data_IF_042638638875
#
_entry.id   IF_042638638875
#
_cell.length_a   1.000
_cell.length_b   1.000
_cell.length_c   1.000
_cell.angle_alpha   90.00
_cell.angle_beta   90.00
_cell.angle_gamma   90.00
#
_symmetry.space_group_name_H-M   'P 1'
#
loop_
_entity.id
_entity.type
_entity.pdbx_description
1 polymer ?
#
# COMPACT_ATOMS: atom_id res chain seq x y z
N UNK A 1 -10.86 2.37 5.35
CA UNK A 1 -9.75 3.33 4.38
C UNK A 1 -9.02 4.77 4.81
N UNK A 2 -7.91 4.64 4.70
CA UNK A 2 -7.25 5.35 5.66
C UNK A 2 -5.88 5.87 4.36
N UNK A 3 -5.91 7.50 4.28
CA UNK A 3 -5.14 8.22 3.03
C UNK A 3 -4.89 9.61 3.60
N UNK A 4 -3.60 10.19 2.90
CA UNK A 4 -3.28 11.70 3.20
C UNK A 4 -4.26 12.49 2.33
N UNK A 5 -4.79 12.63 1.45
CA UNK A 5 -5.31 13.10 1.12
C UNK A 5 -6.36 11.94 -0.70
N UNK A 6 -7.42 12.70 -0.64
CA UNK A 6 -8.19 12.23 -1.95
C UNK A 6 -8.02 13.18 -3.56
N UNK A 7 -7.26 14.58 -2.93
CA UNK A 7 -7.13 14.58 -4.55
C UNK A 7 -6.02 14.30 -4.77
N UNK A 8 -4.85 13.44 -4.58
CA UNK A 8 -4.24 12.80 -5.42
C UNK A 8 -4.81 11.33 -6.31
N UNK A 9 -4.47 11.69 -7.49
CA UNK A 9 -5.02 10.80 -8.37
C UNK A 9 -4.90 8.90 -7.69
N UNK A 10 -3.39 8.64 -7.41
CA UNK A 10 -3.57 7.24 -7.11
C UNK A 10 -4.34 6.81 -5.58
N UNK A 11 -4.44 8.07 -5.18
CA UNK A 11 -5.39 7.63 -4.02
C UNK A 11 -6.76 7.73 -4.34
N UNK A 12 -7.30 7.68 -5.39
CA UNK A 12 -8.90 8.05 -5.81
C UNK A 12 -8.86 6.85 -6.73
N UNK A 13 -7.73 6.05 -7.50
CA UNK A 13 -7.33 4.60 -8.28
C UNK A 13 -7.65 4.01 -7.07
N UNK A 14 -6.64 3.81 -6.26
CA UNK A 14 -6.59 2.83 -5.10
C UNK A 14 -8.15 2.78 -4.32
N UNK A 15 -8.59 3.90 -4.27
CA UNK A 15 -10.28 3.77 -3.96
C UNK A 15 -11.01 3.22 -4.40
N UNK A 16 -11.19 3.65 -5.83
CA UNK A 16 -11.74 3.23 -6.89
C UNK A 16 -11.44 1.71 -6.83
N UNK A 17 -10.45 1.50 -7.44
CA UNK A 17 -10.08 -0.11 -7.22
C UNK A 17 -10.59 -1.26 -6.24
N UNK A 18 -10.66 -0.71 -5.42
CA UNK A 18 -10.96 -1.31 -3.91
C UNK A 18 -12.57 -1.68 -3.77
N UNK A 19 -13.53 -0.81 -4.00
CA UNK A 19 -14.56 -0.24 -4.26
C UNK A 19 -15.35 -1.53 -5.59
N UNK A 20 -14.45 -1.49 -6.25
CA UNK A 20 -14.87 -2.34 -7.82
C UNK A 20 -14.82 -3.70 -7.36
N UNK A 21 -14.05 -4.17 -6.81
CA UNK A 21 -13.38 -5.27 -6.15
C UNK A 21 -14.00 -6.07 -5.44
N UNK A 22 -14.64 -5.25 -4.54
CA UNK A 22 -16.24 -5.77 -3.13
C UNK A 22 -17.49 -5.56 -4.16
N UNK A 23 -17.57 -5.37 -5.06
CA UNK A 23 -18.83 -4.94 -5.37
C UNK A 23 -19.24 -6.11 -5.88
N UNK A 24 -20.72 -6.46 -5.10
CA UNK A 24 -21.53 -7.81 -5.34
C UNK A 24 -21.42 -8.64 -4.22
N UNK A 25 -19.72 -8.02 -3.30
CA UNK A 25 -19.42 -9.57 -2.37
C UNK A 25 -20.42 -8.87 -0.85
N UNK A 26 -20.14 -9.36 -0.01
CA UNK A 26 -20.68 -9.04 1.07
C UNK A 26 -19.91 -8.22 1.88
N UNK A 27 -18.61 -7.71 1.81
CA UNK A 27 -17.91 -6.57 2.16
C UNK A 27 -18.44 -5.32 1.69
N UNK A 28 -18.57 -3.96 2.43
CA UNK A 28 -19.07 -2.62 2.85
C UNK A 28 -17.72 -2.01 3.33
N UNK A 29 -17.41 -1.02 1.99
CA UNK A 29 -17.31 0.17 2.75
C UNK A 29 -17.16 1.14 3.69
N UNK A 30 -17.07 0.64 5.33
CA UNK A 30 -17.35 1.94 5.70
C UNK A 30 -17.44 3.28 5.81
N UNK A 31 -15.88 3.43 5.45
CA UNK A 31 -15.27 4.97 5.09
C UNK A 31 -14.62 4.91 4.67
N UNK A 32 -13.51 6.41 4.29
CA UNK A 32 -12.36 7.11 3.32
C UNK A 32 -12.10 8.28 4.37
N UNK A 33 -11.18 7.93 5.50
CA UNK A 33 -10.40 9.16 6.52
C UNK A 33 -9.19 9.53 5.50
N UNK A 34 -8.95 10.83 5.68
CA UNK A 34 -8.33 11.64 4.97
C UNK A 34 -7.31 12.39 6.46
N UNK A 35 -6.09 12.78 6.65
CA UNK A 35 -5.24 13.16 7.36
C UNK A 35 -4.40 14.47 6.88
N UNK A 36 -4.49 14.46 5.36
CA UNK A 36 -3.59 15.71 5.08
C UNK A 36 -2.06 15.61 5.46
N UNK A 37 -1.75 14.22 5.56
CA UNK A 37 0.10 13.95 5.87
C UNK A 37 -0.08 14.13 7.00
N UNK A 38 -0.81 14.52 8.16
CA UNK A 38 -0.52 14.73 9.56
C UNK A 38 -0.65 13.61 10.18
N UNK A 39 0.37 13.18 10.94
CA UNK A 39 0.84 12.28 11.93
C UNK A 39 -0.10 11.79 12.77
N UNK A 40 -0.53 12.73 13.49
CA UNK A 40 -1.42 12.57 14.51
C UNK A 40 -2.54 12.93 14.56
N UNK A 41 -2.81 13.23 13.04
CA UNK A 41 -4.26 13.09 12.60
C UNK A 41 -4.84 11.54 12.18
N UNK A 42 -3.75 11.01 11.48
CA UNK A 42 -3.59 9.70 10.90
C UNK A 42 -3.69 8.68 11.97
N UNK A 43 -3.23 9.00 13.25
CA UNK A 43 -2.93 8.01 14.83
C UNK A 43 -4.80 8.27 15.07
N UNK A 44 -5.16 9.94 15.29
CA UNK A 44 -6.38 9.95 15.93
C UNK A 44 -7.40 9.72 15.25
N UNK A 45 -7.55 9.34 13.58
CA UNK A 45 -8.35 9.02 12.46
C UNK A 45 -8.70 7.33 13.49
N UNK A 46 -7.47 6.28 13.20
CA UNK A 46 -7.39 4.91 13.25
C UNK A 46 -8.11 4.48 14.38
N UNK A 47 -7.51 5.52 15.78
CA UNK A 47 -7.98 4.99 17.24
C UNK A 47 -9.50 5.73 17.24
N UNK A 48 -10.17 6.69 16.82
CA UNK A 48 -11.21 6.31 16.60
C UNK A 48 -12.40 5.56 16.14
N UNK A 49 -11.54 5.28 14.97
CA UNK A 49 -12.35 3.59 14.18
C UNK A 49 -12.31 2.75 14.82
N UNK A 50 -11.16 2.31 15.55
CA UNK A 50 -11.44 1.33 16.56
C UNK A 50 -12.25 1.54 17.53
N UNK A 51 -12.62 2.49 18.26
CA UNK A 51 -13.52 2.49 18.70
C UNK A 51 -15.06 3.14 18.29
N UNK A 52 -15.48 3.59 17.63
CA UNK A 52 -16.52 4.05 16.71
C UNK A 52 -17.31 2.54 15.69
N UNK A 53 -16.32 1.68 15.60
CA UNK A 53 -16.55 0.56 15.03
C UNK A 53 -16.09 -0.79 15.54
N UNK A 54 -16.87 -1.20 16.66
CA UNK A 54 -16.32 -2.30 17.39
C UNK A 54 -15.97 -3.59 16.62
N UNK A 55 -16.77 -3.89 15.59
CA UNK A 55 -16.86 -4.87 15.02
C UNK A 55 -16.24 -5.22 13.55
N UNK A 56 -15.28 -3.90 13.57
CA UNK A 56 -14.87 -3.28 11.99
C UNK A 56 -13.82 -4.62 11.69
N UNK A 57 -13.81 -5.57 10.71
CA UNK A 57 -13.29 -6.42 10.34
C UNK A 57 -11.51 -6.00 9.51
N UNK A 58 -11.78 -5.31 8.95
CA UNK A 58 -10.54 -5.01 8.26
C UNK A 58 -10.71 -3.59 8.11
N UNK A 59 -9.12 -2.87 8.13
CA UNK A 59 -8.63 -1.69 7.84
C UNK A 59 -7.78 -1.69 6.91
N UNK A 60 -7.30 -0.17 6.14
CA UNK A 60 -6.20 -0.64 5.03
C UNK A 60 -5.77 1.04 5.00
N UNK A 61 -4.24 1.19 5.37
CA UNK A 61 -3.87 2.51 4.56
C UNK A 61 -3.32 2.06 2.82
N UNK A 62 -3.28 3.58 2.30
CA UNK A 62 -3.57 3.63 0.99
C UNK A 62 -1.88 4.15 0.60
N UNK A 63 -1.35 4.44 1.99
CA UNK A 63 0.31 5.51 1.88
C UNK A 63 0.93 4.50 2.56
N UNK A 64 2.41 4.75 2.88
CA UNK A 64 3.24 3.90 3.00
C UNK A 64 3.39 4.25 4.84
N UNK A 65 2.97 5.42 5.23
CA UNK A 65 2.87 5.60 6.81
C UNK A 65 1.76 5.10 6.90
N UNK A 66 0.59 4.64 6.60
CA UNK A 66 -0.73 5.00 7.28
C UNK A 66 -0.46 2.94 7.40
N UNK A 67 -0.43 1.87 7.43
CA UNK A 67 -0.30 1.21 7.36
C UNK A 67 0.68 0.62 8.84
N UNK A 68 1.40 1.08 9.08
CA UNK A 68 2.50 1.36 10.18
C UNK A 68 1.51 1.38 11.16
N UNK A 69 0.80 2.84 11.49
CA UNK A 69 -0.09 3.72 12.39
C UNK A 69 -1.25 2.59 12.59
N UNK A 70 -1.84 2.18 11.57
CA UNK A 70 -2.88 0.93 11.39
C UNK A 70 -2.12 -0.48 12.61
N UNK A 71 -1.30 -0.53 12.30
CA UNK A 71 -0.58 -2.00 12.89
C UNK A 71 -0.88 -1.22 14.76
N UNK A 72 0.16 0.23 14.63
CA UNK A 72 0.38 -0.01 16.01
C UNK A 72 -0.98 0.39 16.97
N UNK A 73 -2.02 1.11 16.09
CA UNK A 73 -3.67 1.22 16.95
C UNK A 73 -3.98 -0.12 17.03
N UNK A 74 -3.94 -0.68 16.38
CA UNK A 74 -4.81 -2.53 16.64
C UNK A 74 -4.22 -3.12 17.71
N UNK A 75 -2.85 -3.42 18.02
CA UNK A 75 -2.18 -3.64 18.74
C UNK A 75 -2.16 -2.68 20.00
N UNK A 76 -2.28 -1.77 20.25
CA UNK A 76 -2.00 -0.35 21.42
C UNK A 76 -3.93 -1.02 21.73
N UNK A 77 -5.01 -1.74 21.02
CA UNK A 77 -6.58 -1.67 21.69
C UNK A 77 -6.72 -2.87 21.48
N UNK A 78 -5.74 -3.90 21.23
CA UNK A 78 -5.80 -5.71 21.83
C UNK A 78 -6.72 -6.20 20.80
N UNK A 79 -6.73 -5.72 19.40
CA UNK A 79 -7.54 -6.34 18.09
C UNK A 79 -6.37 -7.11 17.20
N UNK A 80 -5.35 -7.33 17.95
CA UNK A 80 -4.55 -8.00 17.07
C UNK A 80 -5.22 -9.33 16.58
N UNK A 81 -5.11 -9.98 15.46
CA UNK A 81 -5.42 -10.80 14.78
C UNK A 81 -7.28 -11.00 14.77
N UNK A 82 -7.91 -9.98 15.32
CA UNK A 82 -9.38 -10.23 14.94
C UNK A 82 -9.98 -9.22 13.80
N UNK A 83 -8.72 -7.98 13.75
CA UNK A 83 -8.45 -6.93 12.60
C UNK A 83 -7.50 -7.27 11.79
N UNK A 84 -8.51 -7.69 10.74
CA UNK A 84 -7.31 -7.81 9.51
C UNK A 84 -6.35 -6.31 8.87
N UNK A 85 -5.94 -6.39 8.26
CA UNK A 85 -5.04 -5.37 7.77
C UNK A 85 -4.30 -5.43 6.62
N UNK A 86 -4.41 -4.51 5.70
CA UNK A 86 -3.67 -4.78 4.80
C UNK A 86 -3.35 -3.64 3.85
N UNK A 87 -2.25 -3.50 3.41
CA UNK A 87 -1.34 -2.25 3.53
C UNK A 87 -1.06 -1.98 1.98
N UNK A 88 0.17 -0.51 1.55
CA UNK A 88 0.02 -0.56 0.52
C UNK A 88 1.88 -0.55 0.79
N UNK A 89 2.76 -0.06 -0.22
CA UNK A 89 4.42 -0.17 0.06
C UNK A 89 5.21 -1.01 1.29
N UNK A 90 6.29 -0.82 1.06
CA UNK A 90 7.31 -1.23 2.29
C UNK A 90 7.81 -0.62 3.25
N UNK A 91 7.18 -0.42 3.86
CA UNK A 91 7.97 -0.04 5.17
C UNK A 91 8.24 -1.22 6.61
N UNK A 92 9.30 -0.71 6.41
CA UNK A 92 9.41 -1.78 7.68
C UNK A 92 9.21 -2.69 8.79
N UNK A 93 8.03 -1.57 9.76
CA UNK A 93 6.89 -2.10 10.47
C UNK A 93 5.99 -3.02 9.54
N UNK A 94 5.44 -2.31 8.56
CA UNK A 94 4.65 -3.19 7.05
C UNK A 94 5.19 -4.11 7.32
N UNK A 95 6.49 -4.76 6.54
CA UNK A 95 7.13 -5.85 6.36
C UNK A 95 7.00 -7.07 7.87
N UNK A 96 7.58 -6.32 9.22
CA UNK A 96 7.31 -6.59 10.50
C UNK A 96 6.45 -7.39 10.50
N UNK A 97 5.12 -6.57 10.21
CA UNK A 97 3.66 -6.78 11.07
C UNK A 97 3.34 -8.06 9.72
N UNK A 98 3.62 -8.28 9.08
CA UNK A 98 3.39 -9.51 8.09
C UNK A 98 4.17 -10.52 8.20
N UNK A 99 5.36 -10.04 8.44
CA UNK A 99 5.91 -12.26 9.42
C UNK A 99 5.73 -12.45 10.18
N UNK A 100 5.07 -11.14 11.51
CA UNK A 100 4.68 -11.39 12.66
C UNK A 100 3.25 -12.54 12.75
N UNK A 101 2.38 -12.41 11.51
CA UNK A 101 1.25 -12.33 11.21
C UNK A 101 -0.58 -11.22 11.56
N UNK A 102 0.68 -10.01 11.87
CA UNK A 102 -0.80 -9.05 12.23
C UNK A 102 -1.00 -8.22 10.84
N UNK A 103 -0.36 -8.30 10.13
CA UNK A 103 -1.16 -7.68 8.99
C UNK A 103 -0.74 -8.61 7.96
N UNK A 104 -1.98 -8.80 6.80
CA UNK A 104 -2.24 -9.99 6.20
C UNK A 104 -1.31 -9.74 5.16
N UNK A 105 -0.85 -8.54 4.77
CA UNK A 105 -0.48 -8.15 2.95
C UNK A 105 -0.01 -6.75 3.03
N UNK A 106 0.90 -6.73 2.57
CA UNK A 106 0.74 -5.05 1.28
C UNK A 106 1.38 -5.39 -0.36
N UNK A 107 0.91 -4.41 -0.82
CA UNK A 107 0.53 -4.12 -2.06
C UNK A 107 1.72 -3.17 -2.06
N UNK A 108 3.09 -3.47 -3.25
CA UNK A 108 4.31 -3.01 -3.18
C UNK A 108 4.67 -2.34 -4.70
N UNK A 109 5.18 -1.83 -5.02
CA UNK A 109 5.32 -0.54 -5.94
C UNK A 109 6.77 -1.21 -6.73
N UNK A 110 7.42 -0.91 -7.96
CA UNK A 110 8.62 -1.34 -8.06
C UNK A 110 9.34 -0.03 -8.55
N UNK A 111 10.07 1.14 -7.65
CA UNK A 111 10.45 2.33 -7.70
C UNK A 111 11.69 2.33 -8.45
N UNK A 112 12.87 1.20 -8.22
CA UNK A 112 13.77 0.39 -9.15
C UNK A 112 13.67 0.89 -10.53
N UNK A 113 12.87 -0.41 -10.97
CA UNK A 113 12.26 -0.14 -12.30
C UNK A 113 11.31 1.04 -12.73
N UNK A 114 11.00 1.61 -12.17
CA UNK A 114 10.42 2.89 -12.49
C UNK A 114 11.57 3.55 -12.98
N UNK A 115 12.48 3.66 -12.41
CA UNK A 115 13.66 4.22 -13.00
C UNK A 115 14.58 4.05 -13.87
N UNK A 116 15.02 2.72 -13.69
CA UNK A 116 16.14 2.12 -15.14
C UNK A 116 15.13 1.97 -15.82
N UNK A 117 13.57 1.84 -16.46
CA UNK A 117 13.11 1.80 -17.24
C UNK A 117 12.95 3.20 -17.92
N UNK A 118 12.81 4.18 -17.29
CA UNK A 118 13.06 5.37 -17.83
C UNK A 118 13.68 5.84 -17.88
N UNK A 119 15.12 5.81 -17.39
CA UNK A 119 16.85 5.93 -17.91
C UNK A 119 16.67 5.67 -19.62
N UNK A 120 16.67 4.09 -19.14
CA UNK A 120 16.58 3.14 -20.18
C UNK A 120 16.07 3.38 -21.94
N UNK A 121 15.18 3.81 -21.58
CA UNK A 121 13.85 4.16 -22.79
C UNK A 121 14.09 5.49 -23.29
N UNK A 122 14.83 6.55 -22.33
CA UNK A 122 14.97 8.22 -22.61
C UNK A 122 16.11 7.72 -23.71
N UNK A 123 17.46 6.57 -22.72
CA UNK A 123 18.63 7.08 -24.12
C UNK A 123 18.13 6.22 -25.39
N UNK A 124 17.33 5.30 -25.53
CA UNK A 124 16.65 4.64 -26.59
C UNK A 124 15.85 5.46 -27.51
N UNK A 125 15.00 6.93 -27.48
CA UNK A 125 14.69 7.21 -27.68
C UNK A 125 15.67 8.45 -28.59
N UNK A 126 16.71 8.88 -27.39
CA UNK A 126 17.29 9.53 -28.22
C UNK A 126 18.40 9.10 -29.17
N UNK A 127 18.67 8.00 -29.13
CA UNK A 127 19.35 7.20 -30.53
C UNK A 127 17.75 6.44 -31.36
N UNK A 128 17.11 7.26 -31.87
CA UNK A 128 15.97 7.09 -32.33
C UNK A 128 15.24 6.15 -32.60
N UNK A 129 15.19 5.04 -31.26
CA UNK A 129 14.32 4.13 -31.24
C UNK A 129 13.70 4.22 -30.42
N UNK A 130 12.24 4.00 -30.86
CA UNK A 130 10.72 4.54 -30.51
C UNK A 130 9.97 3.40 -30.59
N UNK A 131 10.68 1.78 -30.48
CA UNK A 131 9.85 1.20 -30.75
C UNK A 131 9.31 0.32 -29.19
N UNK A 132 9.59 0.70 -28.27
CA UNK A 132 9.62 0.39 -27.18
C UNK A 132 8.31 1.16 -26.29
N UNK A 133 7.71 1.74 -27.00
CA UNK A 133 6.64 2.88 -26.90
C UNK A 133 5.12 1.94 -27.04
N UNK A 134 4.50 1.84 -26.26
CA UNK A 134 3.46 1.24 -26.48
C UNK A 134 2.33 2.12 -27.09
N UNK A 135 1.28 1.76 -27.96
CA UNK A 135 0.20 2.22 -28.79
C UNK A 135 -0.59 2.91 -27.80
N UNK A 136 -1.10 2.77 -26.72
CA UNK A 136 -1.39 3.54 -25.34
C UNK A 136 -0.47 4.51 -24.78
N UNK A 137 0.63 4.67 -25.43
CA UNK A 137 1.65 5.71 -25.08
C UNK A 137 1.50 4.93 -23.15
N UNK A 138 1.65 3.70 -22.85
CA UNK A 138 1.17 3.84 -21.25
C UNK A 138 2.35 2.36 -21.32
N UNK A 139 3.36 2.26 -20.30
CA UNK A 139 4.30 1.41 -19.88
C UNK A 139 3.74 1.08 -18.63
N UNK A 140 3.20 -0.17 -18.48
CA UNK A 140 2.87 -0.23 -17.21
C UNK A 140 4.06 -1.79 -16.13
N UNK A 141 4.43 -1.24 -15.19
CA UNK A 141 5.49 -2.15 -14.16
C UNK A 141 4.33 -2.67 -13.14
N UNK A 142 4.16 -4.28 -13.19
CA UNK A 142 3.21 -4.66 -12.20
C UNK A 142 3.82 -4.57 -10.70
N UNK A 143 2.60 -4.22 -9.94
CA UNK A 143 2.91 -4.53 -8.80
C UNK A 143 3.18 -5.89 -7.88
N UNK A 144 3.83 -6.00 -6.91
CA UNK A 144 3.79 -6.70 -6.04
C UNK A 144 3.06 -7.46 -4.68
N UNK A 145 2.21 -8.55 -4.82
CA UNK A 145 1.34 -8.66 -2.98
C UNK A 145 2.71 -9.18 -2.26
N UNK A 146 3.18 -8.64 -1.31
CA UNK A 146 3.69 -8.99 -0.23
C UNK A 146 2.92 -9.88 1.28
N UNK A 147 2.87 -10.66 1.22
CA UNK A 147 2.12 -12.04 2.72
C UNK A 147 3.16 -12.64 2.91
N UNK A 148 2.85 -13.16 4.11
CA UNK A 148 3.47 -14.38 5.07
C UNK A 148 4.64 -15.22 4.07
N UNK A 149 4.10 -15.63 2.74
CA UNK A 149 4.72 -16.89 2.17
C UNK A 149 6.05 -16.01 1.37
N UNK A 150 5.85 -14.61 1.28
CA UNK A 150 7.19 -14.40 0.66
C UNK A 150 7.98 -13.18 1.46
N UNK A 151 7.23 -12.57 2.11
CA UNK A 151 7.82 -11.43 3.10
C UNK A 151 9.23 -11.63 3.56
N UNK A 152 9.98 -12.67 3.85
CA UNK A 152 11.23 -13.35 4.18
C UNK A 152 12.15 -13.24 2.80
N UNK A 153 12.13 -13.78 1.84
CA UNK A 153 12.69 -13.27 0.30
C UNK A 153 12.47 -11.97 0.11
N UNK A 154 11.18 -11.24 0.07
CA UNK A 154 11.50 -9.79 -0.24
C UNK A 154 12.23 -8.42 0.48
N UNK A 155 12.19 -9.09 1.49
CA UNK A 155 12.89 -8.49 2.77
C UNK A 155 14.38 -8.48 2.22
N UNK A 156 15.06 -9.54 2.24
CA UNK A 156 16.29 -9.91 1.68
C UNK A 156 16.50 -9.16 0.51
N UNK A 157 15.80 -9.39 -0.61
CA UNK A 157 16.29 -8.65 -2.37
C UNK A 157 15.90 -7.10 -1.34
N UNK A 158 15.26 -6.69 -0.72
CA UNK A 158 15.10 -4.95 -0.50
C UNK A 158 16.36 -4.73 0.11
N UNK A 159 16.99 -5.52 1.04
CA UNK A 159 18.38 -5.15 2.03
C UNK A 159 19.59 -4.73 1.01
N UNK A 160 19.34 -6.16 -0.28
CA UNK A 160 20.64 -6.32 -1.07
C UNK A 160 20.95 -4.80 -2.54
N UNK A 161 18.83 -4.33 -2.39
CA UNK A 161 18.99 -3.14 -3.36
C UNK A 161 19.31 -1.49 -2.52
N UNK A 162 19.24 -2.25 -1.59
CA UNK A 162 19.30 -0.43 -0.49
C UNK A 162 21.04 -0.57 0.01
N UNK A 163 21.68 -1.50 -0.44
CA UNK A 163 23.28 -1.60 -0.36
C UNK A 163 23.65 -1.01 -1.61
N UNK A 164 23.09 -0.78 -2.50
CA UNK A 164 23.94 0.24 -4.03
C UNK A 164 23.57 1.80 -3.74
#
# INVERSE_FOLDING_TARGET
LFVGTMDADNARERVQGIKEAIAGTKVELVDVFTDQVDFAKAKANMENVLVKYPDIALLSGLWSYETPLIYDAVKAAGKAGKVKIVGFDEDQRTLRGISDGTIESTVVQQPYEFGYLSATNIIKTLNGDKSWIPADSKLIVPTNVISKSNVAEFTAHLKELLKK
#
